data_IF_519690673307
#
_entry.id   IF_519690673307
#
_cell.length_a   1.000
_cell.length_b   1.000
_cell.length_c   1.000
_cell.angle_alpha   90.00
_cell.angle_beta   90.00
_cell.angle_gamma   90.00
#
_symmetry.space_group_name_H-M   'P 1'
#
loop_
_entity.id
_entity.type
_entity.pdbx_description
1 polymer ?
#
# COMPACT_ATOMS: atom_id res chain seq x y z
N UNK A 1 11.86 -12.61 -6.53
CA UNK A 1 11.64 -13.63 -5.23
C UNK A 1 11.94 -14.49 -4.80
N UNK A 2 11.67 -14.40 -3.27
CA UNK A 2 12.76 -15.36 -2.44
C UNK A 2 12.50 -16.44 -2.51
N UNK A 3 11.39 -17.28 -3.16
CA UNK A 3 11.15 -18.53 -2.95
C UNK A 3 11.37 -19.26 -4.74
N UNK A 4 11.55 -20.48 -4.86
CA UNK A 4 11.29 -21.03 -6.28
C UNK A 4 10.59 -22.16 -6.74
N UNK A 5 10.01 -22.80 -7.35
CA UNK A 5 9.29 -23.16 -7.04
C UNK A 5 9.95 -24.82 -7.20
N UNK A 6 10.96 -25.19 -8.00
CA UNK A 6 12.12 -26.14 -7.85
C UNK A 6 12.30 -26.64 -6.52
N UNK A 7 12.57 -25.76 -5.77
CA UNK A 7 12.78 -26.17 -3.94
C UNK A 7 11.53 -26.28 -3.56
N UNK A 8 9.98 -25.50 -3.18
CA UNK A 8 8.62 -25.59 -3.02
C UNK A 8 8.19 -26.92 -3.23
N UNK A 9 8.27 -27.47 -4.57
CA UNK A 9 7.85 -28.67 -4.65
C UNK A 9 8.66 -29.77 -3.87
N UNK A 10 9.95 -29.39 -3.32
CA UNK A 10 10.07 -30.52 -2.08
C UNK A 10 10.36 -30.24 -1.02
N UNK A 11 9.14 -29.52 -0.54
CA UNK A 11 8.66 -29.02 1.05
C UNK A 11 7.85 -29.49 1.74
N UNK A 12 7.33 -30.46 2.74
CA UNK A 12 7.15 -30.37 3.46
C UNK A 12 5.69 -29.68 4.23
N UNK A 13 4.92 -30.03 5.11
CA UNK A 13 4.36 -28.31 6.22
C UNK A 13 5.43 -27.96 6.62
N UNK A 14 6.35 -28.26 7.50
CA UNK A 14 7.68 -27.56 8.26
C UNK A 14 8.24 -26.51 7.18
N UNK A 15 8.40 -26.86 5.99
CA UNK A 15 9.16 -26.20 4.86
C UNK A 15 8.04 -25.08 4.55
N UNK A 16 6.86 -25.04 4.46
CA UNK A 16 5.94 -24.21 4.12
C UNK A 16 5.44 -23.09 5.54
N UNK A 17 5.73 -23.31 6.55
CA UNK A 17 6.33 -23.03 7.67
C UNK A 17 7.06 -21.86 7.76
N UNK A 18 7.94 -22.75 7.63
CA UNK A 18 9.48 -21.57 8.07
C UNK A 18 10.38 -22.78 6.97
N UNK A 19 11.35 -21.61 6.17
CA UNK A 19 11.93 -22.25 5.11
C UNK A 19 12.70 -21.00 4.19
N UNK A 20 14.04 -20.75 4.58
CA UNK A 20 15.06 -19.74 3.88
C UNK A 20 15.30 -18.70 4.46
N UNK A 21 15.02 -18.66 5.65
CA UNK A 21 14.77 -17.56 6.62
C UNK A 21 13.95 -16.78 6.58
N UNK A 22 12.37 -17.28 6.57
CA UNK A 22 10.89 -16.77 6.44
C UNK A 22 9.92 -17.25 6.34
N UNK A 23 8.72 -17.02 6.46
CA UNK A 23 7.71 -17.66 6.26
C UNK A 23 6.56 -18.01 5.22
N UNK A 24 7.03 -19.02 3.98
CA UNK A 24 6.41 -18.63 2.41
C UNK A 24 5.33 -18.77 2.68
N UNK A 25 4.44 -19.45 3.45
CA UNK A 25 2.97 -19.16 3.51
C UNK A 25 2.18 -17.95 4.10
N UNK A 26 2.87 -17.21 5.00
CA UNK A 26 2.45 -15.94 5.30
C UNK A 26 2.66 -14.94 4.50
N UNK A 27 4.02 -14.77 3.83
CA UNK A 27 4.67 -13.95 2.89
C UNK A 27 3.61 -14.28 1.39
N UNK A 28 3.58 -15.20 1.22
CA UNK A 28 2.65 -15.42 -0.37
C UNK A 28 1.36 -14.84 -0.17
N UNK A 29 0.70 -15.61 0.94
CA UNK A 29 -0.53 -14.49 1.65
C UNK A 29 -0.76 -13.56 1.80
N UNK A 30 -0.01 -12.74 2.48
CA UNK A 30 -0.05 -11.69 2.51
C UNK A 30 0.52 -10.40 1.40
N UNK A 31 1.28 -10.84 0.64
CA UNK A 31 1.85 -10.31 -0.51
C UNK A 31 0.33 -10.43 -1.76
N UNK A 32 -0.14 -11.70 -1.63
CA UNK A 32 -1.48 -11.94 -2.68
C UNK A 32 -2.49 -11.17 -2.30
N UNK A 33 -2.71 -10.98 -1.08
CA UNK A 33 -4.04 -10.33 -0.04
C UNK A 33 -4.05 -8.74 -0.46
N UNK A 34 -2.89 -8.42 -0.47
CA UNK A 34 -2.28 -7.04 -0.77
C UNK A 34 -2.38 -6.59 -2.28
N UNK A 35 -2.53 -7.09 -3.09
CA UNK A 35 -2.17 -7.18 -4.70
C UNK A 35 -3.81 -7.33 -4.83
N UNK A 36 -4.82 -8.49 -4.59
CA UNK A 36 -6.30 -8.65 -4.92
C UNK A 36 -7.15 -7.52 -4.51
N UNK A 37 -7.11 -6.98 -3.02
CA UNK A 37 -7.43 -5.86 -2.57
C UNK A 37 -7.30 -5.00 -3.35
N UNK A 38 -6.28 -4.62 -3.73
CA UNK A 38 -5.92 -3.19 -4.52
C UNK A 38 -6.27 -3.31 -5.84
N UNK A 39 -6.37 -4.22 -6.72
CA UNK A 39 -6.81 -4.32 -7.86
C UNK A 39 -8.81 -4.50 -7.54
N UNK A 40 -8.98 -5.14 -6.30
CA UNK A 40 -10.42 -5.14 -6.41
C UNK A 40 -10.80 -3.53 -6.30
N UNK A 41 -10.20 -2.81 -5.52
CA UNK A 41 -10.98 -1.25 -4.87
C UNK A 41 -10.40 -0.42 -6.22
N UNK A 42 -9.47 -0.81 -6.99
CA UNK A 42 -8.82 -0.13 -8.01
C UNK A 42 -10.10 -0.41 -9.35
N UNK A 43 -11.01 -1.29 -9.25
CA UNK A 43 -11.48 -1.87 -10.21
C UNK A 43 -12.97 -0.93 -10.35
N UNK A 44 -13.04 -0.61 -8.75
CA UNK A 44 -14.77 -0.19 -8.49
C UNK A 44 -14.21 1.14 -8.60
N UNK A 45 -13.58 2.02 -8.50
CA UNK A 45 -13.11 3.39 -8.58
C UNK A 45 -12.88 3.64 -9.66
N UNK A 46 -12.75 2.91 -10.69
CA UNK A 46 -12.32 3.09 -12.18
C UNK A 46 -13.25 2.91 -13.00
N UNK A 47 -14.33 2.05 -12.58
CA UNK A 47 -15.75 2.01 -13.25
C UNK A 47 -16.82 2.73 -12.52
N UNK A 48 -16.61 4.22 -12.06
CA UNK A 48 -16.95 5.11 -11.70
C UNK A 48 -16.33 6.35 -11.77
N UNK A 49 -15.49 6.38 -12.62
CA UNK A 49 -14.55 7.97 -13.25
C UNK A 49 -14.04 8.41 -11.55
N UNK A 50 -13.49 7.86 -10.77
CA UNK A 50 -13.27 8.40 -9.42
C UNK A 50 -12.26 7.77 -8.85
N UNK A 51 -11.44 7.53 -9.76
CA UNK A 51 -9.76 6.76 -9.37
C UNK A 51 -9.13 7.89 -8.18
N UNK A 52 -9.26 9.11 -8.75
CA UNK A 52 -8.71 10.07 -7.71
C UNK A 52 -9.09 9.95 -6.39
N UNK A 53 -10.39 9.42 -5.94
CA UNK A 53 -10.64 9.36 -4.55
C UNK A 53 -10.13 7.65 -4.21
N UNK A 54 -9.06 7.22 -4.98
CA UNK A 54 -8.57 6.24 -4.26
C UNK A 54 -7.05 6.42 -4.34
N UNK A 55 -5.89 6.42 -3.30
CA UNK A 55 -5.34 6.49 -2.78
C UNK A 55 -4.19 5.21 -2.20
N UNK A 56 -3.55 4.79 -3.47
CA UNK A 56 -2.49 3.28 -2.62
C UNK A 56 -1.27 3.64 -3.03
N UNK A 57 -0.45 3.84 -1.80
CA UNK A 57 1.03 3.83 -1.31
C UNK A 57 1.66 2.60 -1.21
N UNK A 58 2.72 2.49 -1.69
CA UNK A 58 3.21 1.32 -1.29
C UNK A 58 4.73 0.86 -2.14
N UNK A 59 5.69 0.40 -1.58
CA UNK A 59 6.93 0.20 -1.96
C UNK A 59 6.88 -1.74 -2.17
N UNK A 60 7.24 -2.10 -3.36
CA UNK A 60 7.32 -3.32 -3.70
C UNK A 60 8.85 -4.28 -3.71
N UNK A 61 9.86 -2.89 -3.66
CA UNK A 61 11.01 -3.25 -3.79
C UNK A 61 11.72 -3.02 -2.93
N UNK A 62 11.36 -3.20 -1.41
CA UNK A 62 12.03 -4.06 -0.67
C UNK A 62 13.34 -5.44 -0.48
N UNK A 63 13.99 -5.46 0.15
CA UNK A 63 15.38 -6.21 -0.42
C UNK A 63 16.00 -7.02 1.14
N UNK A 64 16.61 -8.01 1.33
CA UNK A 64 17.52 -7.63 2.44
C UNK A 64 16.59 -8.12 3.92
N UNK A 65 16.97 -7.76 4.64
CA UNK A 65 16.10 -7.09 6.12
C UNK A 65 14.88 -6.47 6.10
N UNK A 66 15.40 -4.94 5.06
CA UNK A 66 13.94 -4.68 5.15
C UNK A 66 12.91 -4.95 4.86
N UNK A 67 12.75 -6.22 3.85
CA UNK A 67 11.32 -7.36 3.51
C UNK A 67 11.42 -7.76 4.78
N UNK A 68 11.78 -7.89 5.71
CA UNK A 68 11.48 -9.06 6.98
C UNK A 68 10.72 -8.26 7.84
N UNK A 69 9.97 -8.66 8.25
CA UNK A 69 8.46 -8.40 9.25
C UNK A 69 9.20 -8.33 10.83
N UNK A 70 10.21 -9.08 11.43
CA UNK A 70 10.76 -9.10 12.61
C UNK A 70 11.66 -8.85 12.84
N UNK A 71 12.43 -7.90 11.59
CA UNK A 71 14.34 -7.32 11.76
C UNK A 71 14.02 -5.73 12.01
N UNK A 72 13.90 -6.24 13.74
CA UNK A 72 14.09 -4.66 14.59
C UNK A 72 15.23 -3.99 14.96
N UNK A 73 16.28 -4.39 14.17
CA UNK A 73 17.66 -3.90 13.82
C UNK A 73 17.56 -2.04 13.89
N UNK A 74 18.10 -1.25 14.84
CA UNK A 74 17.99 0.11 14.64
C UNK A 74 18.20 0.36 13.07
N UNK A 75 19.42 0.11 12.41
CA UNK A 75 20.20 -0.08 11.44
C UNK A 75 18.44 -0.54 10.54
N UNK A 76 18.05 -1.42 10.65
CA UNK A 76 17.13 -1.66 9.29
C UNK A 76 16.04 -1.05 9.89
N UNK A 77 15.30 -0.42 11.19
CA UNK A 77 14.48 0.53 10.98
C UNK A 77 14.85 1.99 10.26
N UNK A 78 15.80 2.47 10.36
CA UNK A 78 16.78 3.53 9.65
C UNK A 78 16.68 3.76 8.49
N UNK A 79 16.92 2.24 7.58
CA UNK A 79 16.25 2.01 6.11
C UNK A 79 15.12 2.12 5.57
N UNK A 80 14.75 1.94 6.80
CA UNK A 80 13.17 1.52 6.44
C UNK A 80 12.52 3.06 6.45
N UNK A 81 12.87 4.01 7.43
CA UNK A 81 13.11 5.22 7.39
C UNK A 81 13.39 6.23 5.99
N UNK A 82 14.23 6.05 5.64
CA UNK A 82 14.74 6.28 4.16
C UNK A 82 14.40 5.81 3.51
N UNK A 83 13.52 4.63 3.07
CA UNK A 83 12.68 4.59 2.19
C UNK A 83 11.35 4.92 2.22
N UNK A 84 10.80 5.39 2.95
CA UNK A 84 9.91 6.17 3.06
C UNK A 84 9.68 7.63 2.84
N UNK A 85 10.90 7.86 3.37
CA UNK A 85 11.24 9.02 2.80
C UNK A 85 10.90 9.84 1.26
N UNK A 86 12.10 8.80 0.77
CA UNK A 86 11.84 8.46 -0.68
C UNK A 86 11.07 7.87 -2.17
N UNK A 87 9.76 6.91 -1.03
CA UNK A 87 8.51 6.53 -1.47
C UNK A 87 8.02 8.01 -1.57
N UNK A 88 7.88 9.12 -0.76
CA UNK A 88 7.33 10.65 -0.56
C UNK A 88 7.52 11.10 -1.81
N UNK A 89 8.30 10.76 -2.44
CA UNK A 89 9.05 12.22 -3.61
C UNK A 89 8.54 10.92 -5.10
N UNK A 90 8.43 9.68 -4.41
CA UNK A 90 8.19 8.66 -6.30
C UNK A 90 6.82 9.95 -6.44
N UNK A 91 6.48 9.55 -7.90
CA UNK A 91 4.98 9.78 -8.63
C UNK A 91 4.08 8.72 -7.67
N UNK A 92 2.78 9.79 -7.83
CA UNK A 92 1.14 8.44 -7.78
C UNK A 92 1.77 7.52 -8.83
N UNK A 93 0.86 6.18 -8.34
CA UNK A 93 1.02 5.07 -8.97
C UNK A 93 -0.23 4.15 -8.73
N UNK A 94 -0.80 3.44 -10.15
CA UNK A 94 -2.11 2.87 -10.06
C UNK A 94 -1.61 1.75 -10.39
N UNK A 95 -2.47 0.49 -9.92
CA UNK A 95 -2.16 -1.24 -10.64
C UNK A 95 -2.92 -0.53 -12.15
N UNK A 96 -2.98 -1.23 -12.88
CA UNK A 96 -3.40 -1.08 -14.77
C UNK A 96 -3.68 -2.44 -14.93
N UNK A 97 -5.22 -2.72 -14.37
CA UNK A 97 -6.12 -3.89 -14.36
C UNK A 97 -5.94 -4.91 -15.10
N UNK A 98 -5.32 -4.41 -16.99
CA UNK A 98 -4.80 -5.24 -17.95
C UNK A 98 -3.69 -6.23 -17.46
N UNK A 99 -2.92 -5.28 -17.44
CA UNK A 99 -1.10 -5.99 -16.88
C UNK A 99 -1.08 -6.18 -15.23
N UNK A 100 -1.65 -5.74 -14.41
CA UNK A 100 -1.70 -6.30 -13.14
C UNK A 100 -0.33 -5.60 -12.65
N UNK A 101 -0.06 -4.62 -13.18
CA UNK A 101 1.67 -3.83 -13.02
C UNK A 101 1.32 -2.70 -12.17
N UNK A 102 1.80 -1.64 -11.35
CA UNK A 102 1.64 -0.60 -11.21
C UNK A 102 2.37 0.53 -12.15
N UNK A 103 1.76 1.39 -12.30
CA UNK A 103 2.09 2.55 -13.36
C UNK A 103 2.05 3.63 -13.19
N UNK A 104 2.56 4.77 -13.06
CA UNK A 104 2.84 6.24 -12.73
C UNK A 104 1.47 6.77 -13.05
N UNK A 105 0.65 7.46 -12.68
CA UNK A 105 -0.49 8.42 -13.08
C UNK A 105 -0.23 9.29 -13.91
N UNK A 106 -0.99 9.80 -15.25
CA UNK A 106 -0.77 10.80 -15.90
C UNK A 106 -0.28 11.97 -15.41
N UNK A 107 -1.10 12.61 -13.71
CA UNK A 107 -0.44 13.33 -13.11
C UNK A 107 1.05 13.42 -12.87
N UNK A 108 1.93 14.17 -12.61
CA UNK A 108 3.16 14.33 -12.31
C UNK A 108 3.02 14.54 -10.40
N UNK A 109 1.47 13.91 -10.29
CA UNK A 109 2.13 14.35 -8.11
C UNK A 109 2.64 13.55 -7.72
N UNK A 110 3.69 13.83 -6.72
CA UNK A 110 4.08 12.79 -5.86
C UNK A 110 3.36 12.37 -4.53
N UNK A 111 3.50 11.17 -4.13
CA UNK A 111 2.70 10.56 -3.05
C UNK A 111 2.70 11.83 -1.56
N UNK A 112 3.93 12.32 -1.82
CA UNK A 112 3.93 13.86 -0.95
C UNK A 112 2.49 14.96 -1.00
N UNK A 113 2.45 14.87 -2.09
CA UNK A 113 1.45 15.89 -3.04
C UNK A 113 -0.29 15.08 -2.53
N UNK A 114 0.04 14.40 -3.05
CA UNK A 114 -1.57 13.25 -2.70
C UNK A 114 -1.85 13.51 -1.34
N UNK A 115 -0.57 13.03 -0.38
CA UNK A 115 -1.04 13.06 1.13
C UNK A 115 -1.41 14.19 1.41
N UNK A 116 -1.10 15.49 0.98
CA UNK A 116 -1.32 16.73 1.52
C UNK A 116 -2.61 17.29 1.04
N UNK A 117 -2.83 16.39 -0.12
CA UNK A 117 -4.30 16.88 -1.25
C UNK A 117 -5.14 16.27 0.05
N UNK A 118 -4.96 14.76 0.16
CA UNK A 118 -6.28 14.14 1.32
C UNK A 118 -6.08 14.50 2.64
N UNK A 119 -5.38 14.92 3.03
CA UNK A 119 -5.28 15.93 4.26
C UNK A 119 -5.90 16.60 4.45
N UNK A 120 -5.98 17.88 3.29
CA UNK A 120 -7.05 19.09 2.99
C UNK A 120 -8.75 18.33 2.81
N UNK A 121 -8.59 17.25 2.16
CA UNK A 121 -9.97 16.98 1.89
C UNK A 121 -10.32 16.10 3.55
N UNK A 122 -9.88 15.62 4.04
CA UNK A 122 -10.31 15.03 5.28
C UNK A 122 -10.46 16.72 6.39
N UNK A 123 -9.73 17.34 6.16
CA UNK A 123 -9.66 18.73 7.78
C UNK A 123 -11.59 19.51 6.68
N UNK A 124 -11.45 19.60 5.47
CA UNK A 124 -12.64 20.47 5.12
C UNK A 124 -13.89 19.34 5.54
N UNK A 125 -13.76 18.59 5.40
CA UNK A 125 -15.12 17.09 5.61
C UNK A 125 -15.17 17.31 7.15
N UNK A 126 -14.35 17.83 7.98
CA UNK A 126 -14.58 18.01 9.37
C UNK A 126 -15.46 18.70 9.66
N UNK A 127 -14.89 20.27 9.32
CA UNK A 127 -15.29 21.18 9.15
C UNK A 127 -16.56 21.50 9.15
N UNK A 128 -17.00 21.15 7.48
CA UNK A 128 -18.06 21.03 7.25
C UNK A 128 -18.91 19.61 8.14
N UNK A 129 -18.78 18.73 8.60
CA UNK A 129 -19.39 17.80 9.33
C UNK A 129 -20.15 18.45 10.63
N UNK A 130 -18.71 19.52 11.33
CA UNK A 130 -19.22 20.54 12.46
C UNK A 130 -20.29 21.21 12.36
N UNK A 131 -20.18 22.11 11.05
CA UNK A 131 -20.98 23.12 11.31
C UNK A 131 -22.22 22.61 10.74
N UNK A 132 -22.64 21.36 10.09
CA UNK A 132 -24.51 20.72 10.02
C UNK A 132 -24.62 20.55 11.13
N UNK A 133 -23.75 19.71 12.31
CA UNK A 133 -24.10 19.57 13.44
C UNK A 133 -24.75 20.69 14.75
N UNK A 134 -23.78 21.96 14.56
CA UNK A 134 -24.31 23.06 14.91
C UNK A 134 -25.32 23.80 14.58
N UNK A 135 -25.68 24.38 13.14
CA UNK A 135 -26.52 24.63 12.38
C UNK A 135 -28.38 23.22 12.84
N UNK A 136 -28.09 21.81 13.16
CA UNK A 136 -28.78 21.39 12.99
C UNK A 136 -29.09 21.47 15.20
N UNK A 137 -28.56 21.58 16.09
CA UNK A 137 -28.72 21.94 17.01
C UNK A 137 -29.01 23.51 17.59
N UNK A 138 -29.10 24.61 16.75
CA UNK A 138 -29.63 26.35 16.73
C UNK A 138 -30.71 26.14 16.67
N UNK A 139 -31.45 24.86 15.50
CA UNK A 139 -32.94 24.68 15.07
C UNK A 139 -33.80 23.66 15.89
N UNK A 140 -33.39 23.68 17.26
CA UNK A 140 -34.35 23.67 18.31
C UNK A 140 -34.84 24.67 19.19
#
# INVERSE_FOLDING_TARGET
MKYNAAKASKWGLLGWVSSSGGNPLIDVFSHASSDMVDFHISSVFQARNAEENYLRIQDDALTGDMSSVDIATKKNLNDLVQVAEELLKKTVSNINLRTGIHEPVKSNETNAEALTRFAIRLSEQRKFRKSQTLVNNGNI
#
